data_IF_658035926868
#
_entry.id   IF_658035926868
#
_cell.length_a   1.000
_cell.length_b   1.000
_cell.length_c   1.000
_cell.angle_alpha   90.00
_cell.angle_beta   90.00
_cell.angle_gamma   90.00
#
_symmetry.space_group_name_H-M   'P 1'
#
loop_
_entity.id
_entity.type
_entity.pdbx_description
1 polymer ?
#
# COMPACT_ATOMS: atom_id res chain seq x y z
N UNK A 1 -13.52 -53.57 -25.33
CA UNK A 1 -13.43 -53.08 -23.88
C UNK A 1 -12.27 -52.43 -23.69
N UNK A 2 -11.06 -53.10 -24.00
CA UNK A 2 -10.06 -52.70 -23.10
C UNK A 2 -10.00 -51.21 -23.82
N UNK A 3 -10.06 -50.97 -24.81
CA UNK A 3 -9.69 -49.13 -25.68
C UNK A 3 -10.58 -47.91 -24.97
N UNK A 4 -11.67 -48.55 -24.24
CA UNK A 4 -12.78 -47.65 -23.55
C UNK A 4 -11.99 -47.68 -22.21
N UNK A 5 -11.62 -49.13 -21.57
CA UNK A 5 -10.64 -48.48 -20.29
C UNK A 5 -9.37 -47.36 -20.27
N UNK A 6 -8.76 -47.27 -21.44
CA UNK A 6 -7.46 -46.20 -21.65
C UNK A 6 -8.51 -44.83 -21.18
N UNK A 7 -9.49 -44.72 -22.68
CA UNK A 7 -9.98 -43.19 -22.94
C UNK A 7 -10.87 -42.88 -21.77
N UNK A 8 -11.36 -43.61 -20.41
CA UNK A 8 -11.97 -43.39 -19.26
C UNK A 8 -10.94 -43.03 -18.65
N UNK A 9 -9.50 -43.61 -18.90
CA UNK A 9 -8.15 -43.30 -17.61
C UNK A 9 -8.08 -42.17 -18.32
N UNK A 10 -7.66 -41.67 -19.32
CA UNK A 10 -6.90 -40.74 -19.85
C UNK A 10 -8.01 -39.10 -19.60
N UNK A 11 -9.25 -39.44 -19.60
CA UNK A 11 -10.13 -38.51 -19.19
C UNK A 11 -10.48 -37.77 -17.46
N UNK A 12 -10.23 -39.11 -16.78
CA UNK A 12 -9.98 -38.86 -15.10
C UNK A 12 -8.47 -38.12 -15.10
N UNK A 13 -7.62 -38.03 -15.68
CA UNK A 13 -6.37 -37.19 -15.69
C UNK A 13 -6.70 -35.78 -15.54
N UNK A 14 -7.70 -35.28 -16.32
CA UNK A 14 -7.59 -33.84 -16.61
C UNK A 14 -8.39 -33.17 -15.80
N UNK A 15 -9.08 -33.86 -14.46
CA UNK A 15 -9.98 -33.04 -13.91
C UNK A 15 -9.20 -32.37 -12.49
N UNK A 16 -7.69 -32.71 -12.14
CA UNK A 16 -7.02 -32.73 -10.93
C UNK A 16 -6.05 -31.47 -11.41
N UNK A 17 -6.34 -30.44 -11.48
CA UNK A 17 -5.98 -29.31 -11.79
C UNK A 17 -6.69 -27.81 -11.58
N UNK A 18 -7.58 -27.74 -10.59
CA UNK A 18 -8.17 -26.59 -10.06
C UNK A 18 -7.97 -26.55 -8.25
N UNK A 19 -6.40 -26.37 -7.69
CA UNK A 19 -6.03 -25.79 -7.02
C UNK A 19 -6.46 -24.23 -7.28
N UNK A 20 -7.37 -23.49 -6.70
CA UNK A 20 -8.09 -22.45 -6.33
C UNK A 20 -6.87 -21.95 -4.98
N UNK A 21 -5.60 -21.55 -5.22
CA UNK A 21 -4.66 -20.99 -4.38
C UNK A 21 -6.19 -19.90 -3.94
N UNK A 22 -6.65 -19.98 -2.76
CA UNK A 22 -7.56 -19.08 -1.86
C UNK A 22 -6.15 -18.20 -1.50
N UNK A 23 -6.00 -17.25 -2.59
CA UNK A 23 -5.28 -16.13 -2.10
C UNK A 23 -5.75 -16.00 -0.60
N UNK A 24 -5.47 -15.91 0.36
CA UNK A 24 -5.61 -15.33 1.44
C UNK A 24 -5.67 -13.99 1.06
N UNK A 25 -7.16 -13.28 1.00
CA UNK A 25 -7.41 -12.06 1.02
C UNK A 25 -6.96 -11.55 1.89
N UNK A 26 -6.07 -10.83 1.74
CA UNK A 26 -5.13 -9.69 2.65
C UNK A 26 -6.43 -8.65 2.97
N UNK A 27 -6.65 -8.41 4.31
CA UNK A 27 -7.81 -7.95 5.14
C UNK A 27 -7.18 -6.67 4.53
N UNK A 28 -7.86 -5.96 3.98
CA UNK A 28 -7.56 -4.49 4.08
C UNK A 28 -7.79 -3.53 5.55
N UNK A 29 -7.17 -2.86 5.02
CA UNK A 29 -6.94 -2.11 6.58
C UNK A 29 -8.23 -1.69 7.12
N UNK A 30 -8.58 -2.16 8.14
CA UNK A 30 -9.78 -1.18 9.48
C UNK A 30 -9.63 -0.33 9.52
N UNK A 31 -9.56 0.75 9.21
CA UNK A 31 -8.83 1.69 10.39
C UNK A 31 -10.17 2.78 11.26
N UNK A 32 -11.41 2.41 11.23
CA UNK A 32 -12.07 2.42 12.77
C UNK A 32 -11.70 1.75 13.72
N UNK A 33 -11.25 0.22 13.60
CA UNK A 33 -10.93 -0.69 14.46
C UNK A 33 -9.32 -0.44 15.31
N UNK A 34 -8.63 0.85 14.23
CA UNK A 34 -7.21 1.31 14.83
C UNK A 34 -7.24 2.93 15.69
N UNK A 35 -8.51 3.18 15.81
CA UNK A 35 -8.72 4.51 15.92
C UNK A 35 -8.12 4.64 17.73
N UNK A 36 -7.45 5.18 18.02
CA UNK A 36 -6.73 5.79 19.06
C UNK A 36 -6.89 6.74 20.10
N UNK A 37 -6.95 6.69 21.26
CA UNK A 37 -7.20 8.37 21.99
C UNK A 37 -6.28 8.52 22.61
N UNK A 38 -5.41 9.77 22.03
CA UNK A 38 -3.83 9.95 22.14
C UNK A 38 -4.68 10.84 23.43
N UNK A 39 -3.76 11.23 24.44
CA UNK A 39 -3.78 12.14 25.63
C UNK A 39 -3.12 13.10 25.55
N UNK A 40 -4.09 14.49 26.04
CA UNK A 40 -2.87 15.80 25.36
C UNK A 40 -1.72 15.40 26.76
N UNK A 41 -2.24 15.13 27.49
CA UNK A 41 -1.20 14.82 28.75
C UNK A 41 0.72 14.34 27.93
N UNK A 42 0.17 13.36 26.95
CA UNK A 42 1.62 12.81 26.38
C UNK A 42 2.39 13.38 25.64
N UNK A 43 3.51 13.85 26.15
CA UNK A 43 4.77 13.66 25.64
C UNK A 43 5.10 13.51 24.32
N UNK A 44 4.31 13.89 23.36
CA UNK A 44 4.58 12.98 22.04
C UNK A 44 5.41 13.77 21.20
N UNK A 45 6.15 13.63 20.13
CA UNK A 45 7.02 14.40 19.21
C UNK A 45 5.78 14.10 18.02
N UNK A 46 5.61 15.07 17.11
CA UNK A 46 4.59 15.51 16.15
C UNK A 46 5.51 15.69 14.93
N UNK A 47 5.14 15.21 13.48
CA UNK A 47 5.52 15.57 13.01
C UNK A 47 4.80 15.16 11.37
N UNK A 48 5.43 15.79 10.34
CA UNK A 48 4.53 15.76 8.99
C UNK A 48 5.38 15.07 7.57
N UNK A 49 5.48 14.19 7.07
CA UNK A 49 6.37 13.61 6.00
C UNK A 49 5.35 13.40 4.26
N UNK A 50 6.29 13.50 3.68
CA UNK A 50 5.45 13.51 2.26
C UNK A 50 6.17 12.39 1.46
N UNK A 51 5.51 11.63 0.88
CA UNK A 51 5.76 10.60 -0.27
C UNK A 51 5.24 10.63 -1.68
N UNK A 52 6.33 10.51 -1.97
CA UNK A 52 5.90 11.03 -4.08
C UNK A 52 5.34 9.19 -3.85
N UNK A 53 4.16 9.35 -4.83
CA UNK A 53 3.59 7.79 -5.50
C UNK A 53 3.35 8.38 -7.15
N UNK A 54 3.54 7.41 -7.57
CA UNK A 54 2.93 7.16 -9.18
C UNK A 54 1.86 6.01 -9.31
N UNK A 55 0.28 7.04 -9.24
CA UNK A 55 -0.46 5.81 -10.45
C UNK A 55 0.15 5.54 -12.13
N UNK A 56 0.26 6.43 -12.71
CA UNK A 56 0.69 6.39 -14.12
C UNK A 56 2.56 6.72 -14.35
N UNK A 57 2.94 6.45 -14.93
CA UNK A 57 4.15 6.35 -15.37
C UNK A 57 4.28 6.84 -17.11
N UNK A 58 5.28 7.83 -17.63
CA UNK A 58 5.15 7.65 -19.09
C UNK A 58 6.08 6.89 -19.73
N UNK A 59 5.85 6.45 -20.93
CA UNK A 59 6.60 5.08 -21.25
C UNK A 59 7.11 5.67 -23.18
N UNK A 60 8.31 5.55 -22.99
CA UNK A 60 8.92 5.68 -24.89
C UNK A 60 8.31 7.09 -25.16
N UNK A 61 7.40 7.95 -24.86
CA UNK A 61 7.33 8.92 -25.07
C UNK A 61 6.17 9.76 -24.35
N UNK A 62 5.62 11.08 -24.52
CA UNK A 62 4.72 11.82 -23.55
C UNK A 62 3.64 11.77 -23.69
N UNK A 63 3.69 11.19 -25.01
CA UNK A 63 1.87 10.67 -25.42
C UNK A 63 1.46 9.12 -24.99
N UNK A 64 2.50 8.51 -24.39
CA UNK A 64 1.72 7.10 -23.70
C UNK A 64 2.05 7.08 -22.72
N UNK A 65 1.25 6.24 -21.63
CA UNK A 65 1.72 6.35 -19.98
C UNK A 65 1.00 4.58 -19.72
N UNK A 66 1.90 4.13 -18.72
CA UNK A 66 1.47 2.97 -17.87
C UNK A 66 1.02 3.14 -16.44
N UNK A 67 0.05 2.35 -16.30
CA UNK A 67 -0.76 2.11 -14.78
C UNK A 67 0.23 1.64 -14.02
N UNK A 68 -0.18 1.80 -13.09
CA UNK A 68 1.13 0.94 -11.90
C UNK A 68 -0.12 1.23 -10.69
N UNK A 69 0.19 -0.34 -9.96
CA UNK A 69 -0.36 -0.61 -8.85
C UNK A 69 0.78 -0.19 -7.66
N UNK A 70 0.27 0.47 -7.02
CA UNK A 70 0.95 1.28 -5.75
C UNK A 70 0.62 0.41 -4.49
N UNK A 71 1.68 0.12 -3.52
CA UNK A 71 1.56 -0.43 -2.48
C UNK A 71 2.43 0.48 -1.56
N UNK A 72 1.70 0.81 -0.73
CA UNK A 72 2.28 2.05 0.19
C UNK A 72 2.17 1.31 2.11
N UNK A 73 3.73 1.16 2.60
CA UNK A 73 3.82 1.00 3.64
C UNK A 73 4.10 1.64 4.76
N UNK A 74 3.10 2.14 5.90
CA UNK A 74 3.31 2.60 6.92
C UNK A 74 4.11 1.98 8.00
N UNK A 75 4.87 2.07 8.11
CA UNK A 75 5.92 1.32 9.14
C UNK A 75 6.38 1.51 10.35
N UNK A 76 6.00 1.45 11.61
CA UNK A 76 6.54 1.07 12.77
C UNK A 76 7.86 0.63 12.91
N UNK A 77 8.87 1.19 13.60
CA UNK A 77 10.15 0.58 13.18
C UNK A 77 10.92 0.72 14.52
N UNK A 78 10.20 1.04 16.05
CA UNK A 78 10.17 1.17 17.71
C UNK A 78 9.99 -0.59 17.83
N UNK A 79 10.81 -1.44 18.21
CA UNK A 79 10.57 -2.59 18.96
C UNK A 79 9.64 -2.67 20.17
N UNK A 80 9.03 -1.30 20.72
CA UNK A 80 8.70 -1.25 21.91
C UNK A 80 7.71 -0.52 22.35
N UNK A 81 7.94 0.69 21.42
CA UNK A 81 6.64 1.90 21.30
C UNK A 81 5.38 1.81 20.04
N UNK A 82 4.85 2.27 20.76
CA UNK A 82 3.42 2.10 19.51
C UNK A 82 3.43 3.74 19.25
N UNK A 83 3.10 4.06 17.99
CA UNK A 83 3.00 5.59 17.34
C UNK A 83 1.76 5.54 17.27
N UNK A 84 1.56 6.57 16.41
CA UNK A 84 0.06 7.22 15.91
C UNK A 84 0.11 8.10 14.57
N UNK A 85 -0.29 7.65 13.61
CA UNK A 85 -0.61 8.34 12.35
C UNK A 85 -2.05 9.05 12.56
N UNK A 86 -1.99 10.32 12.43
CA UNK A 86 -2.74 11.40 12.73
C UNK A 86 -4.01 11.65 11.21
N UNK A 87 -2.78 11.25 10.38
CA UNK A 87 -3.47 11.61 8.96
C UNK A 87 -3.30 10.89 7.94
N UNK A 88 -3.82 10.64 6.72
CA UNK A 88 -2.98 10.17 5.96
C UNK A 88 -4.22 10.93 4.49
N UNK A 89 -3.66 12.02 3.83
CA UNK A 89 -4.04 12.22 2.64
C UNK A 89 -3.32 12.04 1.42
N UNK A 90 -4.37 12.08 0.28
CA UNK A 90 -3.38 11.34 -1.24
C UNK A 90 -4.27 12.59 -1.91
N UNK A 91 -3.00 12.97 -2.86
CA UNK A 91 -3.05 14.42 -3.80
C UNK A 91 -2.95 13.81 -5.20
N UNK A 92 -3.69 13.96 -6.01
CA UNK A 92 -3.36 14.12 -7.36
C UNK A 92 -1.40 14.72 -8.16
N UNK A 93 -1.61 14.83 -8.87
CA UNK A 93 -0.54 15.50 -9.86
C UNK A 93 -0.50 17.18 -10.13
N UNK A 94 -2.05 17.72 -9.68
CA UNK A 94 -2.11 19.04 -9.61
C UNK A 94 -1.71 19.76 -7.99
N UNK A 95 -2.16 18.85 -7.14
CA UNK A 95 -2.21 18.84 -6.03
C UNK A 95 -3.72 18.72 -5.20
N UNK A 96 -4.09 18.33 -5.96
CA UNK A 96 -6.25 18.19 -5.29
C UNK A 96 -6.21 17.33 -4.85
N UNK A 97 -6.57 17.52 -3.52
CA UNK A 97 -7.07 16.12 -2.74
C UNK A 97 -7.63 15.32 -3.04
N UNK A 98 -7.37 14.16 -3.60
CA UNK A 98 -8.11 12.79 -3.97
C UNK A 98 -8.92 12.13 -3.06
N UNK A 99 -8.58 11.63 -1.54
CA UNK A 99 -8.81 11.03 -0.47
C UNK A 99 -7.88 10.95 0.63
N UNK A 100 -8.78 11.33 1.69
CA UNK A 100 -8.32 10.80 3.28
C UNK A 100 -8.49 9.69 3.47
N UNK A 101 -7.62 8.95 3.74
CA UNK A 101 -7.89 7.51 4.16
C UNK A 101 -8.11 7.15 5.64
N UNK A 102 -7.42 8.35 6.63
CA UNK A 102 -8.17 8.23 8.10
C UNK A 102 -7.60 10.11 8.39
N UNK A 103 -8.80 10.52 9.85
CA UNK A 103 -8.26 11.71 10.15
C UNK A 103 -8.68 11.96 11.36
N UNK A 104 -8.43 10.55 12.40
CA UNK A 104 -8.37 10.47 13.21
C UNK A 104 -7.59 9.64 13.84
N UNK A 105 -7.20 9.37 15.02
CA UNK A 105 -5.30 8.79 15.74
C UNK A 105 -5.83 7.42 14.90
N UNK A 106 -4.88 6.80 14.21
CA UNK A 106 -4.38 5.84 14.18
C UNK A 106 -3.69 4.62 14.85
N UNK A 107 -3.46 3.88 16.18
CA UNK A 107 -2.20 3.58 16.54
C UNK A 107 -1.42 2.35 15.47
N UNK A 108 -0.03 2.05 15.50
CA UNK A 108 0.93 1.18 14.63
C UNK A 108 1.38 0.52 15.70
N UNK A 109 1.17 -0.80 16.11
CA UNK A 109 1.88 -1.87 17.02
C UNK A 109 3.38 -1.87 16.79
N UNK A 110 4.56 -1.95 18.15
CA UNK A 110 5.90 -1.74 17.89
C UNK A 110 5.89 -2.70 16.65
N UNK A 111 7.04 -2.50 15.24
CA UNK A 111 7.26 -3.56 14.11
C UNK A 111 5.98 -3.93 13.65
N UNK A 112 5.10 -3.42 13.13
CA UNK A 112 3.55 -3.37 12.34
C UNK A 112 3.83 -2.39 11.40
N UNK A 113 3.68 -2.87 10.23
CA UNK A 113 3.30 -2.76 9.28
C UNK A 113 2.11 -2.12 8.44
N UNK A 114 0.95 -1.30 8.11
CA UNK A 114 0.13 -0.97 7.82
C UNK A 114 0.29 -0.91 6.27
N UNK A 115 -0.57 -0.80 5.80
CA UNK A 115 -0.50 -0.56 4.03
C UNK A 115 -1.77 0.00 3.47
N UNK A 116 -1.86 0.74 2.43
CA UNK A 116 -2.80 1.47 1.63
C UNK A 116 -2.35 0.66 0.23
N UNK A 117 -3.08 0.58 -0.71
CA UNK A 117 -2.77 -0.11 -1.85
C UNK A 117 -3.92 0.53 -2.63
N UNK A 118 -3.65 1.14 -3.67
CA UNK A 118 -3.82 1.96 -5.20
C UNK A 118 -3.68 0.98 -5.86
N UNK A 119 -5.28 0.58 -6.75
CA UNK A 119 -5.39 -0.41 -7.71
C UNK A 119 -4.42 0.49 -9.31
N UNK A 120 -3.94 -0.90 -9.92
CA UNK A 120 -3.87 -0.17 -11.10
C UNK A 120 -4.97 0.06 -12.01
N UNK A 121 -5.89 0.11 -11.97
CA UNK A 121 -7.00 0.38 -12.34
C UNK A 121 -6.93 2.01 -11.74
N UNK A 122 -7.07 2.56 -10.55
CA UNK A 122 -7.01 3.84 -10.46
C UNK A 122 -6.23 4.58 -10.89
N UNK A 123 -6.25 5.76 -11.82
CA UNK A 123 -5.65 6.58 -12.82
C UNK A 123 -5.53 7.86 -11.85
N UNK A 124 -6.23 8.10 -10.50
CA UNK A 124 -6.85 9.24 -10.22
C UNK A 124 -5.35 10.64 -9.99
N UNK A 125 -4.44 9.40 -9.15
CA UNK A 125 -3.36 10.03 -9.32
C UNK A 125 -2.33 10.79 -10.15
N UNK A 126 -2.52 10.17 -11.26
CA UNK A 126 -1.63 10.61 -12.39
C UNK A 126 -0.44 10.06 -12.08
N UNK A 127 0.77 11.19 -13.02
CA UNK A 127 2.52 10.57 -12.93
C UNK A 127 2.88 11.73 -11.58
N UNK A 128 2.56 12.21 -11.05
CA UNK A 128 3.47 13.23 -9.64
C UNK A 128 2.49 12.92 -8.38
N UNK A 129 1.90 12.20 -8.13
CA UNK A 129 0.55 12.10 -7.27
C UNK A 129 1.55 11.89 -5.76
N UNK A 130 1.04 12.39 -4.58
CA UNK A 130 1.56 11.76 -3.36
C UNK A 130 1.36 11.70 -2.19
N UNK A 131 1.42 11.48 -1.04
CA UNK A 131 0.61 11.59 0.44
C UNK A 131 1.60 12.68 1.41
N UNK A 132 0.47 12.74 2.31
CA UNK A 132 1.15 13.73 3.28
C UNK A 132 0.57 12.49 4.55
N UNK A 133 1.47 12.65 5.24
CA UNK A 133 0.95 11.81 6.66
C UNK A 133 1.84 13.02 7.42
N UNK A 134 0.63 13.06 8.58
CA UNK A 134 0.71 13.75 9.87
C UNK A 134 0.64 12.59 10.88
N UNK A 135 1.95 12.53 12.01
CA UNK A 135 2.09 11.37 13.05
C UNK A 135 2.50 12.00 14.46
N UNK A 136 2.49 11.16 15.12
CA UNK A 136 2.95 11.72 16.35
C UNK A 136 3.81 10.33 16.95
N UNK A 137 5.08 10.12 18.05
CA UNK A 137 5.43 9.26 18.30
C UNK A 137 5.75 9.48 19.76
N UNK A 138 6.13 8.89 20.67
CA UNK A 138 6.85 9.19 22.13
C UNK A 138 8.15 9.70 22.26
N UNK A 139 8.45 10.59 22.99
CA UNK A 139 10.00 10.92 23.10
C UNK A 139 11.11 9.92 22.36
N UNK A 140 12.11 10.00 21.90
CA UNK A 140 12.60 9.19 21.64
C UNK A 140 12.69 7.38 20.99
N UNK A 141 11.38 7.53 20.64
CA UNK A 141 11.17 7.01 19.49
C UNK A 141 11.21 7.16 17.96
N UNK A 142 12.02 6.25 17.15
CA UNK A 142 12.41 6.60 15.96
C UNK A 142 10.96 6.85 14.81
N UNK A 143 11.05 7.49 14.14
CA UNK A 143 10.01 8.18 13.32
C UNK A 143 9.41 7.03 12.30
N UNK A 144 8.67 7.12 11.78
CA UNK A 144 7.48 5.87 11.14
C UNK A 144 8.31 5.88 10.02
N UNK A 145 8.44 5.02 9.36
CA UNK A 145 8.91 4.53 7.66
C UNK A 145 7.63 4.71 7.20
N UNK A 146 7.96 5.51 5.78
CA UNK A 146 6.79 5.19 4.53
C UNK A 146 7.91 4.93 3.43
N UNK A 147 6.80 4.35 2.86
CA UNK A 147 7.94 3.65 1.73
C UNK A 147 6.50 3.36 0.65
N UNK A 148 7.07 3.17 -0.87
CA UNK A 148 6.03 3.02 -1.53
C UNK A 148 6.38 2.07 -2.88
N UNK A 149 6.30 1.05 -3.24
CA UNK A 149 6.52 0.43 -4.04
C UNK A 149 5.06 -0.07 -5.30
N UNK A 150 5.98 0.67 -6.65
CA UNK A 150 5.10 0.98 -7.68
C UNK A 150 5.56 -0.18 -8.49
N UNK A 151 4.49 -0.66 -8.94
CA UNK A 151 4.62 -2.50 -10.29
C UNK A 151 4.02 -1.97 -11.21
N UNK A 152 4.37 -2.58 -11.98
CA UNK A 152 3.20 -3.31 -13.49
C UNK A 152 3.61 -4.20 -14.25
N UNK A 153 2.96 -4.47 -15.00
CA UNK A 153 3.15 -6.37 -15.59
C UNK A 153 2.98 -6.12 -16.86
N UNK A 154 2.70 -5.22 -17.38
CA UNK A 154 1.93 -4.45 -18.71
C UNK A 154 3.00 -5.39 -20.02
N UNK A 155 2.71 -5.67 -20.68
CA UNK A 155 3.83 -6.67 -21.62
C UNK A 155 4.22 -8.04 -20.92
N UNK A 156 5.34 -8.17 -21.81
CA UNK A 156 6.28 -9.66 -21.10
C UNK A 156 7.15 -9.31 -20.35
N UNK A 157 7.41 -8.16 -19.85
CA UNK A 157 8.63 -7.37 -18.78
C UNK A 157 7.80 -6.76 -17.68
N UNK A 158 8.04 -7.11 -16.42
CA UNK A 158 7.78 -6.12 -14.90
C UNK A 158 8.89 -5.26 -14.81
N UNK A 159 7.98 -4.18 -14.84
CA UNK A 159 8.44 -2.87 -13.73
C UNK A 159 8.03 -2.75 -12.55
N UNK A 160 9.44 -2.54 -11.95
CA UNK A 160 9.02 -2.13 -9.95
C UNK A 160 9.88 -0.89 -9.83
N UNK A 161 9.43 -0.10 -9.12
CA UNK A 161 10.54 1.08 -8.19
C UNK A 161 10.16 1.16 -6.58
N UNK A 162 10.39 1.92 -6.44
CA UNK A 162 10.43 2.26 -4.53
C UNK A 162 10.78 3.44 -4.55
N UNK A 163 9.80 4.46 -3.85
CA UNK A 163 10.31 5.69 -3.16
C UNK A 163 9.98 5.88 -1.59
N UNK A 164 10.64 6.90 -1.01
CA UNK A 164 10.78 7.01 0.43
C UNK A 164 10.55 8.30 1.04
N UNK A 165 9.61 8.26 1.98
CA UNK A 165 9.08 9.43 2.33
C UNK A 165 10.04 10.09 2.78
N UNK A 166 9.86 11.61 3.26
CA UNK A 166 10.83 12.57 3.56
C UNK A 166 9.99 13.51 4.60
N UNK A 167 10.64 13.58 5.95
CA UNK A 167 9.96 14.81 7.18
C UNK A 167 10.06 16.04 6.06
N UNK A 168 9.43 16.87 6.44
CA UNK A 168 8.76 17.90 5.88
C UNK A 168 8.79 19.07 7.05
N UNK A 169 7.98 19.01 8.03
CA UNK A 169 7.97 19.39 9.53
C UNK A 169 8.19 18.52 10.68
#
# INVERSE_FOLDING_TARGET
>A
MKKIFVLVWLVLVCVSCENENKQDELKKVNWKNRVAKVSPTDSLETGESYLSIYSQIYSLSQHKRYNLTAMVSLRNTSKKDTIYLLKADYYDTHGELIKTYFDQPVYVSPMETLEIVIDEGDISGGTGSNFLFDWQIPQNCPEPLFEAVMSSTVGSQGLSFTTQAKRIQ
#
